data_IF_297555672218
#
_entry.id   IF_297555672218
#
_cell.length_a   1.000
_cell.length_b   1.000
_cell.length_c   1.000
_cell.angle_alpha   90.00
_cell.angle_beta   90.00
_cell.angle_gamma   90.00
#
_symmetry.space_group_name_H-M   'P 1'
#
loop_
_entity.id
_entity.type
_entity.pdbx_description
1 polymer ?
#
# COMPACT_ATOMS: atom_id res chain seq x y z
N UNK A 1 -28.87 -7.15 8.37
CA UNK A 1 -27.81 -6.50 7.13
C UNK A 1 -27.05 -5.49 8.47
N UNK A 2 -25.71 -6.47 7.90
CA UNK A 2 -24.58 -5.99 8.76
C UNK A 2 -24.44 -4.39 8.37
N UNK A 3 -24.04 -3.52 9.05
CA UNK A 3 -24.00 -2.11 8.98
C UNK A 3 -22.57 -1.67 7.86
N UNK A 4 -23.06 -0.88 7.15
CA UNK A 4 -21.80 -0.71 6.14
C UNK A 4 -20.94 -0.23 6.43
N UNK A 5 -20.90 0.86 8.10
CA UNK A 5 -19.85 1.73 8.10
C UNK A 5 -18.81 0.82 8.79
N UNK A 6 -19.43 -0.26 9.96
CA UNK A 6 -18.88 -1.36 10.60
C UNK A 6 -17.88 -2.57 9.76
N UNK A 7 -18.79 -3.09 8.45
CA UNK A 7 -18.17 -3.58 7.07
C UNK A 7 -16.54 -2.82 6.83
N UNK A 8 -16.50 -1.69 6.86
CA UNK A 8 -15.81 -1.06 6.15
C UNK A 8 -14.51 -0.60 7.35
N UNK A 9 -14.87 -0.52 8.60
CA UNK A 9 -13.93 0.06 9.68
C UNK A 9 -12.73 -1.26 9.61
N UNK A 10 -13.61 -2.19 9.69
CA UNK A 10 -12.86 -3.77 10.05
C UNK A 10 -12.69 -4.18 8.77
N UNK A 11 -12.36 -3.76 7.36
CA UNK A 11 -11.64 -3.60 6.23
C UNK A 11 -10.65 -2.84 6.57
N UNK A 12 -10.95 -2.04 6.85
CA UNK A 12 -8.71 -0.30 6.71
C UNK A 12 -8.32 -1.26 7.88
N UNK A 13 -9.14 -1.57 9.13
CA UNK A 13 -8.33 -2.55 10.21
C UNK A 13 -7.23 -3.56 9.65
N UNK A 14 -7.76 -4.53 9.13
CA UNK A 14 -7.52 -5.19 8.25
C UNK A 14 -6.33 -4.90 7.59
N UNK A 15 -6.44 -4.01 6.54
CA UNK A 15 -5.49 -3.45 5.83
C UNK A 15 -4.43 -2.93 6.16
N UNK A 16 -4.63 -2.00 7.79
CA UNK A 16 -3.53 -1.57 8.46
C UNK A 16 -2.21 -2.32 9.31
N UNK A 17 -2.82 -3.71 9.19
CA UNK A 17 -2.59 -5.14 10.15
C UNK A 17 -1.41 -5.73 8.94
N UNK A 18 -1.95 -6.13 8.16
CA UNK A 18 -1.44 -6.56 6.67
C UNK A 18 -0.34 -5.62 6.04
N UNK A 19 -0.39 -4.35 5.96
CA UNK A 19 0.44 -3.23 6.02
C UNK A 19 1.47 -3.52 6.62
N UNK A 20 1.53 -3.52 7.82
CA UNK A 20 2.82 -3.17 8.90
C UNK A 20 3.35 -4.37 9.02
N UNK A 21 2.50 -5.87 9.10
CA UNK A 21 3.18 -7.22 8.53
C UNK A 21 4.20 -7.18 7.09
N UNK A 22 3.54 -6.17 6.43
CA UNK A 22 4.76 -6.39 5.46
C UNK A 22 5.93 -5.24 5.58
N UNK A 23 5.84 -4.40 5.83
CA UNK A 23 6.66 -3.58 6.23
C UNK A 23 7.77 -4.44 7.07
N UNK A 24 7.52 -4.83 8.13
CA UNK A 24 8.45 -6.20 8.96
C UNK A 24 9.03 -5.31 10.13
N UNK A 25 8.60 -4.25 10.40
CA UNK A 25 9.94 -3.32 11.10
C UNK A 25 9.04 -3.00 12.74
N UNK A 26 8.88 -4.31 13.31
CA UNK A 26 7.99 -4.58 14.34
C UNK A 26 8.60 -5.64 15.53
N UNK A 27 8.52 -5.42 16.62
CA UNK A 27 8.80 -6.91 17.56
C UNK A 27 7.87 -7.55 17.85
N UNK A 28 6.24 -6.79 18.23
CA UNK A 28 4.93 -7.35 18.36
C UNK A 28 4.37 -6.25 17.56
N UNK A 29 2.56 -6.88 16.55
CA UNK A 29 1.55 -6.76 16.38
C UNK A 29 0.21 -7.13 17.26
N UNK A 30 -0.23 -6.29 18.04
CA UNK A 30 -1.59 -6.64 18.59
C UNK A 30 -3.00 -6.14 18.12
N UNK A 31 -4.05 -6.62 17.74
CA UNK A 31 -5.34 -6.46 17.89
C UNK A 31 -5.73 -5.80 19.61
N UNK A 32 -6.15 -4.96 20.01
CA UNK A 32 -5.67 -4.10 21.24
C UNK A 32 -7.40 -3.73 21.78
N UNK A 33 -8.13 -3.60 20.94
CA UNK A 33 -9.58 -3.47 21.10
C UNK A 33 -10.62 -4.81 21.25
N UNK A 34 -9.64 -5.67 21.70
CA UNK A 34 -10.39 -6.98 22.09
C UNK A 34 -10.80 -7.73 23.57
N UNK A 35 -11.71 -7.50 23.57
CA UNK A 35 -12.16 -8.14 25.00
C UNK A 35 -12.81 -7.76 25.48
N UNK A 36 -12.82 -7.22 27.15
CA UNK A 36 -13.16 -6.93 28.23
C UNK A 36 -12.15 -6.09 29.09
N UNK A 37 -12.54 -4.48 28.87
CA UNK A 37 -11.63 -3.39 29.84
C UNK A 37 -12.51 -3.25 30.49
N UNK A 38 -11.55 -3.12 31.85
CA UNK A 38 -12.13 -2.92 33.23
C UNK A 38 -10.94 -1.56 33.31
N UNK A 39 -11.88 -0.69 33.83
CA UNK A 39 -11.28 0.71 34.00
C UNK A 39 -11.99 1.65 35.38
N UNK A 40 -11.27 2.62 36.08
CA UNK A 40 -11.84 2.97 37.00
C UNK A 40 -12.54 4.49 35.98
N UNK A 41 -12.09 4.72 35.32
CA UNK A 41 -12.86 6.14 34.18
C UNK A 41 -12.84 5.42 33.19
N UNK A 42 -14.04 5.88 32.31
CA UNK A 42 -14.43 5.56 31.11
C UNK A 42 -12.79 5.58 29.71
N UNK A 43 -12.77 5.05 29.66
CA UNK A 43 -11.75 4.80 28.61
C UNK A 43 -11.76 4.14 27.03
N UNK A 44 -11.25 4.29 26.25
CA UNK A 44 -11.03 3.20 24.86
C UNK A 44 -9.86 3.06 24.33
N UNK A 45 -10.05 1.83 24.12
CA UNK A 45 -8.82 0.89 23.51
C UNK A 45 -8.61 1.49 22.12
N UNK A 46 -7.46 1.56 21.61
CA UNK A 46 -6.94 1.25 19.90
C UNK A 46 -7.09 0.40 19.33
N UNK A 47 -7.22 0.37 18.56
CA UNK A 47 -7.61 -0.70 17.61
C UNK A 47 -6.17 -1.62 17.45
N UNK A 48 -4.69 -1.40 17.93
CA UNK A 48 -3.77 -2.03 17.86
C UNK A 48 -2.79 -1.18 19.07
N UNK A 49 -1.82 -2.29 19.32
CA UNK A 49 -0.68 -2.07 19.98
C UNK A 49 0.65 -2.26 19.36
N UNK A 50 1.69 -2.22 18.77
CA UNK A 50 2.58 -1.82 18.00
C UNK A 50 3.96 -1.85 19.00
N UNK A 51 4.81 -2.99 19.12
CA UNK A 51 6.01 -3.03 19.95
C UNK A 51 6.94 -2.42 18.47
N UNK A 52 7.82 -1.33 18.03
CA UNK A 52 8.78 -1.13 17.52
C UNK A 52 10.22 -1.94 17.94
N UNK A 53 10.94 -1.79 16.74
CA UNK A 53 12.79 -3.07 16.56
C UNK A 53 13.13 -2.31 17.71
N UNK A 54 13.06 -0.77 18.11
CA UNK A 54 13.66 -0.09 19.17
C UNK A 54 13.36 -0.43 20.94
N UNK A 55 11.83 -0.92 20.92
CA UNK A 55 10.94 -1.23 21.89
C UNK A 55 10.41 -0.40 22.14
N UNK A 56 9.61 1.26 21.50
CA UNK A 56 8.82 2.09 21.76
C UNK A 56 8.06 1.21 21.47
N UNK A 57 6.95 1.56 22.51
CA UNK A 57 5.36 0.58 22.22
C UNK A 57 4.55 2.14 21.39
N UNK A 58 3.50 1.60 20.33
CA UNK A 58 2.94 2.49 19.92
C UNK A 58 1.14 1.86 20.08
N UNK A 59 0.57 2.71 20.13
CA UNK A 59 -1.43 2.08 20.62
C UNK A 59 -1.79 3.05 19.77
N UNK A 60 -2.43 2.37 18.46
CA UNK A 60 -2.81 3.21 17.42
C UNK A 60 -4.28 2.87 16.80
N UNK A 61 -4.84 4.11 16.47
CA UNK A 61 -6.42 3.90 16.28
C UNK A 61 -5.87 4.10 14.43
N UNK A 62 -7.40 3.55 13.89
CA UNK A 62 -7.13 3.21 12.42
C UNK A 62 -8.47 4.47 12.02
N UNK A 63 -7.97 4.76 10.98
CA UNK A 63 -9.01 5.91 10.11
C UNK A 63 -9.06 5.35 9.08
N UNK A 64 -10.34 5.79 8.18
CA UNK A 64 -10.20 5.88 7.06
C UNK A 64 -10.78 6.80 5.90
N UNK A 65 -10.40 7.71 5.10
CA UNK A 65 -11.27 8.90 4.70
C UNK A 65 -10.92 8.52 3.28
N UNK A 66 -12.63 8.57 2.92
CA UNK A 66 -13.14 8.55 1.86
C UNK A 66 -13.83 9.51 1.27
N UNK A 67 -13.09 10.77 0.51
CA UNK A 67 -13.44 11.46 0.39
C UNK A 67 -13.22 11.24 -1.67
N UNK A 68 -13.92 11.42 -2.30
CA UNK A 68 -13.87 11.91 -3.44
C UNK A 68 -13.12 13.04 -4.17
N UNK A 69 -13.31 14.28 -3.65
CA UNK A 69 -12.66 15.15 -4.08
C UNK A 69 -10.94 15.31 -3.90
N UNK A 70 -10.21 15.67 -4.85
CA UNK A 70 -8.94 15.41 -4.46
C UNK A 70 -8.25 16.75 -2.95
N UNK A 71 -8.97 17.68 -3.25
CA UNK A 71 -8.71 18.51 -2.51
C UNK A 71 -8.99 18.90 -1.26
N UNK A 72 -10.19 18.07 -0.74
CA UNK A 72 -10.83 18.21 0.89
C UNK A 72 -10.93 16.47 0.92
N UNK A 73 -9.57 16.43 1.33
CA UNK A 73 -9.04 15.24 2.07
C UNK A 73 -8.73 15.78 3.27
N UNK A 74 -9.34 15.48 4.42
CA UNK A 74 -9.54 15.87 5.90
C UNK A 74 -10.41 14.80 6.80
N UNK A 75 -9.81 14.77 7.60
CA UNK A 75 -10.28 13.58 9.04
C UNK A 75 -10.55 14.73 10.40
N UNK A 76 -11.33 14.37 11.23
CA UNK A 76 -11.87 15.05 12.13
C UNK A 76 -12.22 14.11 13.39
N UNK A 77 -11.96 14.09 14.38
CA UNK A 77 -12.41 13.30 15.61
C UNK A 77 -13.23 14.18 16.53
N UNK A 78 -13.62 14.12 17.59
CA UNK A 78 -14.85 14.54 18.18
C UNK A 78 -13.32 14.77 19.70
N UNK A 79 -13.88 15.90 20.89
CA UNK A 79 -12.53 16.30 21.76
C UNK A 79 -13.17 14.30 22.46
N UNK A 80 -14.29 14.44 23.11
CA UNK A 80 -14.70 12.89 24.34
C UNK A 80 -13.78 11.92 23.41
N UNK A 81 -14.50 11.33 21.85
CA UNK A 81 -13.32 10.00 21.48
C UNK A 81 -12.11 10.30 21.71
N UNK A 82 -11.10 11.32 21.41
CA UNK A 82 -9.87 11.45 21.22
C UNK A 82 -9.50 11.58 22.92
N UNK A 83 -10.13 12.04 23.62
CA UNK A 83 -10.10 11.95 24.88
C UNK A 83 -9.93 10.29 25.63
N UNK A 84 -11.34 10.07 25.11
CA UNK A 84 -11.16 8.57 25.89
C UNK A 84 -10.06 7.34 25.31
N UNK A 85 -9.55 7.88 23.82
CA UNK A 85 -8.79 7.04 23.24
C UNK A 85 -7.01 7.64 24.04
N UNK A 86 -7.26 8.93 24.38
CA UNK A 86 -5.55 9.40 25.60
C UNK A 86 -5.79 8.75 26.62
N UNK A 87 -6.91 8.33 27.66
CA UNK A 87 -6.88 8.17 28.84
C UNK A 87 -6.96 6.84 28.83
N UNK A 88 -6.80 5.48 27.98
CA UNK A 88 -6.49 3.95 27.95
C UNK A 88 -4.83 4.33 27.93
N UNK A 89 -4.40 5.32 26.86
CA UNK A 89 -2.81 5.18 26.30
C UNK A 89 -2.47 5.86 27.60
N UNK A 90 -2.73 6.87 28.33
CA UNK A 90 -2.12 7.42 29.55
C UNK A 90 -2.15 5.87 31.01
N UNK A 91 -3.02 5.44 30.85
CA UNK A 91 -3.05 4.14 31.55
C UNK A 91 -1.84 2.90 31.04
N UNK A 92 -1.96 2.99 30.41
CA UNK A 92 -0.96 2.11 29.42
C UNK A 92 0.58 2.40 29.32
N UNK A 93 0.36 3.89 29.42
CA UNK A 93 1.90 4.24 29.54
C UNK A 93 2.80 4.35 27.81
N UNK A 94 2.17 4.36 26.94
CA UNK A 94 2.07 4.82 25.56
C UNK A 94 1.37 5.39 24.56
N UNK A 95 2.33 6.34 23.89
CA UNK A 95 1.88 6.95 23.23
C UNK A 95 0.53 6.44 21.92
N UNK A 96 -0.20 7.39 21.97
CA UNK A 96 -1.66 7.48 21.16
C UNK A 96 -0.83 7.83 19.52
N UNK A 97 -1.19 6.87 18.41
CA UNK A 97 -1.01 7.33 17.04
C UNK A 97 -2.07 7.38 16.47
N UNK A 98 -2.30 8.12 15.56
CA UNK A 98 -3.31 7.34 14.35
C UNK A 98 -2.77 6.88 13.13
N UNK A 99 -3.54 5.97 12.80
CA UNK A 99 -2.98 5.15 11.26
C UNK A 99 -4.23 5.86 10.46
N UNK A 100 -4.18 7.12 9.67
CA UNK A 100 -4.92 7.44 8.43
C UNK A 100 -4.67 6.59 6.91
N UNK A 101 -5.59 5.76 6.77
CA UNK A 101 -5.58 5.65 5.04
C UNK A 101 -6.26 6.84 4.33
N UNK A 102 -5.88 7.22 3.41
CA UNK A 102 -6.50 7.97 2.24
C UNK A 102 -6.61 7.51 0.97
N UNK A 103 -7.48 6.79 1.25
CA UNK A 103 -8.22 6.14 -0.09
C UNK A 103 -8.23 6.49 -1.62
N UNK A 104 -8.55 7.85 -1.82
CA UNK A 104 -8.71 7.96 -3.06
C UNK A 104 -7.15 7.80 -3.52
N UNK A 105 -5.99 7.98 -2.61
CA UNK A 105 -4.52 7.55 -3.28
C UNK A 105 -3.82 6.89 -2.92
N UNK A 106 -4.41 6.08 -1.77
CA UNK A 106 -3.98 4.80 -0.84
C UNK A 106 -2.50 4.75 -0.72
N UNK A 107 -2.89 5.93 0.14
CA UNK A 107 -1.67 6.45 1.04
C UNK A 107 -1.69 6.41 2.30
N UNK A 108 -1.07 5.38 3.69
CA UNK A 108 -0.96 5.56 4.67
C UNK A 108 -0.06 7.06 5.45
N UNK A 109 -0.69 7.69 6.57
CA UNK A 109 0.00 8.28 7.37
C UNK A 109 -0.36 7.92 8.29
N UNK A 110 0.95 7.89 9.57
CA UNK A 110 0.87 7.76 11.20
C UNK A 110 1.07 8.69 11.63
N UNK A 111 0.72 9.37 12.50
CA UNK A 111 0.82 10.49 13.28
C UNK A 111 0.41 10.55 14.66
N UNK A 112 0.75 11.76 15.39
CA UNK A 112 1.17 11.80 16.74
C UNK A 112 -0.13 12.96 16.92
N UNK A 113 -1.31 12.69 17.36
CA UNK A 113 -2.68 13.45 17.55
C UNK A 113 -2.36 14.98 18.56
N UNK A 114 -1.25 15.04 19.28
CA UNK A 114 -1.13 16.30 20.12
C UNK A 114 -0.73 17.61 19.19
N UNK A 115 -0.17 17.04 17.75
CA UNK A 115 0.00 18.41 16.92
C UNK A 115 -1.20 18.92 16.22
N UNK A 116 -2.12 18.26 16.19
CA UNK A 116 -3.13 18.38 15.37
C UNK A 116 -4.74 18.49 16.32
N UNK A 117 -4.47 18.68 17.52
CA UNK A 117 -5.27 19.36 18.52
C UNK A 117 -5.90 21.08 18.42
N UNK A 118 -7.09 20.68 18.36
CA UNK A 118 -8.10 22.01 18.25
C UNK A 118 -8.29 22.61 19.44
N UNK A 119 -8.40 23.89 19.81
CA UNK A 119 -8.50 24.66 20.57
C UNK A 119 -10.25 23.77 21.75
N UNK A 120 -11.24 23.38 20.97
CA UNK A 120 -12.00 23.01 21.91
C UNK A 120 -11.66 21.55 22.43
N UNK A 121 -10.70 20.93 22.02
CA UNK A 121 -10.06 19.45 22.29
C UNK A 121 -10.13 18.11 21.34
N UNK A 122 -10.78 18.54 20.33
CA UNK A 122 -10.79 17.81 19.45
C UNK A 122 -9.82 17.53 17.95
N UNK A 123 -9.76 16.60 17.41
CA UNK A 123 -8.53 17.06 16.04
C UNK A 123 -9.20 17.16 15.00
N UNK A 124 -8.81 18.19 14.06
CA UNK A 124 -8.82 18.22 12.74
C UNK A 124 -7.47 18.19 12.30
N UNK A 125 -7.56 17.77 11.05
CA UNK A 125 -6.37 17.38 9.93
C UNK A 125 -6.35 17.12 8.28
N UNK A 126 -5.45 17.73 8.14
CA UNK A 126 -5.99 17.58 6.34
C UNK A 126 -4.64 16.30 5.56
N UNK A 127 -4.70 15.77 4.61
CA UNK A 127 -4.02 15.03 4.36
C UNK A 127 -2.67 15.78 3.97
N UNK A 128 -2.16 16.61 3.81
CA UNK A 128 -1.29 17.67 3.52
C UNK A 128 -0.28 17.66 4.81
N UNK A 129 -1.30 18.17 5.86
CA UNK A 129 -0.47 18.34 7.21
C UNK A 129 -0.26 16.59 7.55
N UNK A 130 -0.85 15.78 7.29
CA UNK A 130 -0.56 14.29 8.02
C UNK A 130 0.34 14.36 7.11
N UNK A 131 0.82 13.93 5.72
CA UNK A 131 2.08 13.97 5.08
C UNK A 131 3.30 14.55 6.19
N UNK A 132 3.10 16.03 6.35
CA UNK A 132 4.57 16.37 6.43
C UNK A 132 4.50 15.92 7.76
N UNK A 133 3.80 15.03 8.76
CA UNK A 133 3.73 14.97 9.93
C UNK A 133 3.88 13.35 10.31
N UNK A 134 4.21 12.67 8.75
CA UNK A 134 4.12 11.00 9.03
C UNK A 134 5.09 10.48 9.44
N UNK A 135 4.65 9.96 10.05
CA UNK A 135 6.14 8.86 11.23
C UNK A 135 6.05 6.98 10.81
N UNK A 136 5.66 6.69 9.54
CA UNK A 136 5.32 5.53 9.09
C UNK A 136 6.77 4.99 8.94
N UNK A 137 7.67 5.69 8.33
CA UNK A 137 9.20 5.24 8.46
C UNK A 137 9.66 4.86 9.94
N UNK A 138 8.98 4.97 11.05
CA UNK A 138 9.25 3.75 11.81
C UNK A 138 8.85 2.24 11.35
N UNK A 139 7.64 2.46 10.94
CA UNK A 139 7.01 0.91 10.46
C UNK A 139 7.87 0.04 9.51
N UNK A 140 9.05 0.96 8.75
CA UNK A 140 9.36 0.42 7.68
C UNK A 140 8.92 1.17 6.59
N UNK A 141 8.17 2.21 6.36
CA UNK A 141 7.87 3.01 5.05
C UNK A 141 9.13 3.45 4.36
N UNK A 142 9.03 3.11 3.19
CA UNK A 142 10.16 3.81 2.13
C UNK A 142 9.49 3.47 0.56
N UNK A 143 10.51 3.99 -0.02
CA UNK A 143 10.64 4.23 -1.46
C UNK A 143 11.26 3.32 -1.77
N UNK A 144 10.59 2.55 -3.01
CA UNK A 144 11.35 1.41 -3.62
C UNK A 144 11.35 1.91 -4.88
N UNK A 145 12.54 1.50 -4.89
CA UNK A 145 13.35 1.87 -5.67
C UNK A 145 13.80 0.69 -6.85
N UNK A 146 13.64 1.10 -8.21
CA UNK A 146 14.67 -0.59 -9.26
C UNK A 146 15.14 0.46 -10.27
N UNK A 147 16.23 -0.37 -11.45
CA UNK A 147 16.62 -0.05 -12.48
C UNK A 147 15.05 0.07 -13.90
N UNK A 148 14.89 0.98 -14.27
CA UNK A 148 13.99 1.51 -15.44
C UNK A 148 15.13 0.72 -16.58
N UNK A 149 13.90 0.15 -18.03
CA UNK A 149 12.43 -0.37 -17.92
C UNK A 149 12.54 -1.34 -16.81
N UNK A 150 11.29 -1.76 -16.04
CA UNK A 150 10.77 -2.82 -16.13
C UNK A 150 9.99 -3.73 -17.42
N UNK A 151 10.22 -4.81 -17.61
CA UNK A 151 9.62 -5.41 -19.08
C UNK A 151 9.11 -6.65 -18.43
N UNK A 152 8.43 -7.12 -19.28
CA UNK A 152 7.76 -8.77 -19.07
C UNK A 152 7.88 -8.83 -20.24
N UNK A 153 8.30 -10.07 -20.75
CA UNK A 153 8.21 -10.06 -22.37
C UNK A 153 7.79 -12.24 -22.02
N UNK A 154 6.36 -12.03 -22.94
CA UNK A 154 5.82 -13.37 -23.17
C UNK A 154 5.97 -14.03 -24.35
N UNK A 155 6.99 -14.75 -24.29
CA UNK A 155 7.12 -15.66 -26.16
C UNK A 155 6.17 -16.33 -26.06
N UNK A 156 5.74 -16.50 -27.53
CA UNK A 156 4.84 -17.40 -27.97
C UNK A 156 5.48 -18.56 -27.70
N UNK A 157 4.46 -19.78 -27.94
CA UNK A 157 5.04 -21.48 -28.12
C UNK A 157 5.34 -22.00 -29.61
N UNK A 158 6.39 -21.85 -29.79
CA UNK A 158 7.06 -22.16 -31.15
C UNK A 158 6.37 -23.24 -32.12
N UNK A 159 5.68 -24.10 -31.21
CA UNK A 159 4.81 -25.90 -31.63
C UNK A 159 3.72 -25.32 -31.71
N UNK A 160 2.68 -24.13 -31.63
CA UNK A 160 1.81 -23.82 -31.34
C UNK A 160 1.28 -22.82 -32.23
N UNK A 161 -0.06 -22.60 -32.81
CA UNK A 161 -0.81 -21.85 -33.68
C UNK A 161 -0.30 -20.20 -33.17
N UNK A 162 -0.11 -19.13 -33.82
CA UNK A 162 -0.08 -18.12 -33.00
C UNK A 162 -0.02 -17.23 -34.67
N UNK A 163 -0.77 -16.14 -34.04
CA UNK A 163 -0.88 -15.04 -35.26
C UNK A 163 -0.71 -13.32 -34.73
N UNK A 164 -0.60 -12.54 -35.60
CA UNK A 164 -1.00 -11.35 -35.16
C UNK A 164 -1.79 -10.90 -36.49
N UNK A 165 -2.95 -10.01 -36.43
CA UNK A 165 -4.04 -9.53 -37.54
C UNK A 165 -3.58 -8.18 -37.99
N UNK A 166 -3.77 -7.69 -38.93
CA UNK A 166 -3.31 -6.44 -39.24
C UNK A 166 -4.12 -5.57 -38.18
N UNK A 167 -4.80 -5.65 -37.52
CA UNK A 167 -5.84 -4.66 -36.48
C UNK A 167 -4.92 -4.63 -35.54
N UNK A 168 -4.02 -5.62 -35.19
CA UNK A 168 -2.94 -5.38 -33.98
C UNK A 168 -3.57 -6.49 -32.86
N UNK A 169 -4.66 -7.32 -33.53
CA UNK A 169 -5.08 -8.25 -32.54
C UNK A 169 -4.11 -9.61 -32.64
N UNK A 170 -3.44 -10.82 -31.34
CA UNK A 170 -2.79 -11.21 -31.07
C UNK A 170 -3.66 -12.26 -30.26
N UNK A 171 -3.40 -13.52 -30.53
CA UNK A 171 -4.15 -14.91 -30.63
C UNK A 171 -2.36 -15.50 -30.33
N UNK A 172 -2.12 -16.21 -29.18
CA UNK A 172 -1.12 -17.48 -29.37
C UNK A 172 -1.25 -17.91 -27.65
N UNK A 173 -0.35 -19.24 -27.71
CA UNK A 173 -0.05 -19.67 -26.81
C UNK A 173 1.37 -19.26 -25.84
N UNK A 174 1.51 -19.23 -24.37
CA UNK A 174 2.62 -18.27 -23.75
C UNK A 174 3.57 -19.36 -23.93
N UNK A 175 4.83 -19.54 -24.51
CA UNK A 175 5.79 -20.65 -24.23
C UNK A 175 6.86 -20.47 -23.22
N UNK A 176 7.03 -18.59 -23.25
CA UNK A 176 8.07 -18.20 -22.19
C UNK A 176 7.79 -17.11 -21.60
N UNK A 177 7.84 -17.04 -20.34
CA UNK A 177 7.60 -15.36 -19.76
C UNK A 177 8.79 -15.22 -18.90
N UNK A 178 9.49 -14.06 -19.44
CA UNK A 178 10.48 -13.14 -18.56
C UNK A 178 10.63 -12.13 -18.75
N UNK A 179 11.29 -11.77 -17.46
CA UNK A 179 11.31 -10.23 -16.88
C UNK A 179 12.37 -9.81 -16.56
N UNK A 180 12.67 -8.24 -16.80
CA UNK A 180 13.95 -7.68 -16.69
C UNK A 180 13.65 -6.07 -15.79
N UNK A 181 14.56 -6.23 -15.34
CA UNK A 181 15.46 -5.30 -14.69
C UNK A 181 16.14 -3.94 -15.10
N UNK A 182 15.86 -3.27 -16.16
CA UNK A 182 16.96 -2.21 -17.10
C UNK A 182 17.18 -3.30 -18.13
N UNK A 183 18.62 -4.06 -18.11
CA UNK A 183 18.96 -4.91 -19.31
C UNK A 183 19.12 -6.38 -18.55
N UNK A 184 19.04 -6.28 -17.50
CA UNK A 184 19.36 -7.38 -16.50
C UNK A 184 17.78 -8.59 -16.80
N UNK A 185 18.07 -9.73 -17.32
CA UNK A 185 16.51 -10.69 -17.21
C UNK A 185 17.15 -11.45 -15.50
N UNK A 186 15.63 -10.99 -14.33
CA UNK A 186 15.56 -11.82 -13.68
C UNK A 186 15.38 -12.90 -13.59
N UNK A 187 16.40 -14.19 -13.17
CA UNK A 187 16.08 -15.85 -12.93
C UNK A 187 15.52 -15.83 -11.64
N UNK A 188 15.98 -15.01 -10.38
CA UNK A 188 15.46 -15.80 -9.20
C UNK A 188 13.61 -15.73 -9.21
N UNK A 189 13.37 -16.77 -8.44
CA UNK A 189 12.18 -16.51 -8.11
C UNK A 189 11.59 -16.07 -7.67
N UNK A 190 12.34 -15.04 -6.47
CA UNK A 190 11.67 -13.93 -5.67
C UNK A 190 12.20 -12.63 -6.21
N UNK A 191 13.12 -12.28 -7.20
CA UNK A 191 13.28 -11.28 -7.62
C UNK A 191 11.86 -11.20 -9.07
N UNK A 192 12.11 -12.29 -9.45
CA UNK A 192 10.83 -12.35 -10.57
C UNK A 192 9.21 -11.86 -9.94
N UNK A 193 8.95 -12.42 -8.67
CA UNK A 193 7.59 -12.17 -8.08
C UNK A 193 7.91 -11.03 -7.83
N UNK A 194 8.84 -9.88 -7.21
CA UNK A 194 8.87 -8.11 -6.76
C UNK A 194 8.92 -7.49 -7.95
N UNK A 195 9.69 -7.92 -8.92
CA UNK A 195 9.16 -7.24 -10.11
C UNK A 195 7.94 -7.31 -10.91
N UNK A 196 7.10 -8.43 -10.91
CA UNK A 196 5.64 -8.51 -11.57
C UNK A 196 4.71 -7.74 -10.46
N UNK A 197 5.17 -7.68 -9.13
CA UNK A 197 3.90 -6.65 -8.15
C UNK A 197 4.30 -5.40 -8.46
N UNK A 198 5.87 -4.93 -8.67
CA UNK A 198 6.26 -3.54 -8.64
C UNK A 198 5.98 -3.02 -10.15
N UNK A 199 5.59 -3.90 -11.01
CA UNK A 199 5.34 -3.71 -12.69
C UNK A 199 3.95 -3.34 -12.53
N UNK A 200 3.13 -4.02 -11.95
CA UNK A 200 1.81 -4.18 -12.02
C UNK A 200 0.95 -2.94 -11.03
N UNK A 201 1.61 -3.37 -9.53
CA UNK A 201 1.13 -2.30 -8.91
C UNK A 201 2.03 -0.82 -8.38
N UNK A 202 2.65 -0.43 -8.96
CA UNK A 202 3.67 0.54 -8.84
C UNK A 202 3.27 1.56 -9.18
N UNK A 203 4.15 2.91 -9.77
CA UNK A 203 3.49 4.33 -9.79
C UNK A 203 3.95 4.46 -11.17
N UNK A 204 4.84 3.55 -11.84
CA UNK A 204 5.25 3.75 -13.26
C UNK A 204 4.06 3.27 -14.13
N UNK A 205 4.02 3.87 -15.70
CA UNK A 205 3.36 4.22 -16.28
C UNK A 205 3.46 2.87 -17.22
N UNK A 206 2.54 1.78 -17.33
CA UNK A 206 2.83 0.53 -18.07
C UNK A 206 2.28 1.09 -19.40
N UNK A 207 3.14 0.17 -20.89
CA UNK A 207 2.73 0.31 -22.35
C UNK A 207 2.58 -1.14 -22.70
N UNK A 208 1.56 -1.34 -23.00
CA UNK A 208 1.58 -3.01 -24.06
C UNK A 208 0.28 -2.80 -24.10
N UNK A 209 0.17 -4.40 -24.56
CA UNK A 209 0.83 -5.14 -25.20
C UNK A 209 1.79 -5.04 -26.34
N UNK A 210 2.95 -4.65 -26.34
CA UNK A 210 3.45 -4.49 -27.60
C UNK A 210 4.16 -5.61 -28.50
N UNK A 211 3.60 -5.63 -29.72
CA UNK A 211 4.74 -7.28 -30.38
C UNK A 211 5.69 -7.30 -30.92
N UNK A 212 6.16 -8.07 -30.64
CA UNK A 212 7.40 -8.46 -30.67
C UNK A 212 7.76 -9.27 -32.22
N UNK A 213 8.53 -9.40 -33.18
CA UNK A 213 8.71 -10.13 -33.68
C UNK A 213 10.43 -10.74 -34.42
N UNK A 214 10.52 -11.59 -34.68
CA UNK A 214 11.63 -12.14 -35.20
C UNK A 214 11.74 -13.10 -36.72
N UNK A 215 12.81 -11.69 -37.60
CA UNK A 215 12.47 -12.83 -38.73
C UNK A 215 11.13 -12.25 -39.50
N UNK A 216 10.41 -10.91 -38.56
CA UNK A 216 9.40 -10.95 -39.38
C UNK A 216 8.25 -11.77 -39.40
N UNK A 217 8.20 -12.80 -38.32
CA UNK A 217 6.96 -13.80 -37.86
C UNK A 217 6.83 -12.88 -36.23
N UNK A 218 5.71 -13.43 -35.69
CA UNK A 218 5.20 -13.02 -34.80
C UNK A 218 5.71 -13.79 -33.86
N UNK A 219 6.87 -13.07 -32.61
CA UNK A 219 7.20 -14.21 -31.43
C UNK A 219 6.94 -13.68 -30.51
N UNK A 220 5.66 -13.08 -29.93
CA UNK A 220 5.28 -12.84 -28.24
C UNK A 220 5.08 -11.10 -28.33
N UNK A 221 4.97 -10.66 -27.09
CA UNK A 221 4.47 -9.92 -26.60
C UNK A 221 5.64 -9.36 -25.46
N UNK A 222 5.17 -7.58 -25.31
CA UNK A 222 5.98 -7.05 -24.04
C UNK A 222 5.28 -6.08 -23.62
N UNK A 223 5.14 -5.69 -22.32
CA UNK A 223 4.86 -5.08 -21.25
C UNK A 223 6.23 -4.31 -20.70
N UNK A 224 6.06 -2.88 -20.49
CA UNK A 224 7.19 -1.99 -20.33
C UNK A 224 6.73 -0.83 -19.82
N UNK A 225 7.16 -0.90 -18.12
CA UNK A 225 6.81 0.02 -17.27
C UNK A 225 7.90 0.99 -17.20
N UNK A 226 7.83 2.48 -17.29
CA UNK A 226 8.91 3.36 -17.18
C UNK A 226 8.24 4.36 -16.30
N UNK A 227 9.20 5.18 -15.80
CA UNK A 227 9.11 6.71 -15.14
C UNK A 227 8.80 7.57 -16.29
N UNK A 228 7.83 9.01 -15.70
CA UNK A 228 7.96 9.10 -16.85
C UNK A 228 8.72 10.14 -16.78
N UNK A 229 10.01 10.77 -15.83
CA UNK A 229 11.35 10.90 -16.24
C UNK A 229 12.06 10.51 -15.29
N UNK A 230 13.00 9.27 -16.42
CA UNK A 230 13.80 8.59 -15.66
C UNK A 230 15.25 9.29 -15.17
N UNK A 231 15.75 8.95 -14.37
CA UNK A 231 16.87 9.55 -13.64
C UNK A 231 18.30 9.38 -14.22
N UNK A 232 19.13 10.16 -14.51
CA UNK A 232 20.86 9.61 -14.74
C UNK A 232 21.51 8.78 -14.20
N UNK A 233 20.86 8.68 -12.88
CA UNK A 233 21.32 7.84 -11.81
C UNK A 233 20.98 6.22 -11.90
N UNK A 234 20.01 6.03 -12.83
CA UNK A 234 19.82 4.51 -13.07
C UNK A 234 18.86 3.73 -12.32
N UNK A 235 18.29 4.62 -11.09
CA UNK A 235 17.90 4.17 -10.15
C UNK A 235 16.46 5.17 -10.00
N UNK A 236 15.35 4.55 -10.27
CA UNK A 236 14.18 5.18 -10.36
C UNK A 236 12.92 4.54 -9.13
N UNK A 237 12.32 5.84 -8.44
CA UNK A 237 11.31 5.43 -7.47
C UNK A 237 10.50 4.83 -8.20
N UNK A 238 9.93 3.75 -7.63
CA UNK A 238 8.78 3.22 -8.33
C UNK A 238 7.08 3.45 -7.88
N UNK A 239 7.36 3.72 -6.41
CA UNK A 239 6.30 4.17 -5.76
C UNK A 239 6.80 3.81 -3.66
N UNK A 240 6.14 3.82 -3.15
CA UNK A 240 5.66 3.59 -1.56
C UNK A 240 5.68 2.17 -1.22
N UNK A 241 6.31 1.71 -0.09
CA UNK A 241 5.90 0.24 -0.15
C UNK A 241 4.38 0.21 0.20
N UNK A 242 4.04 0.77 1.12
CA UNK A 242 2.98 0.31 1.94
C UNK A 242 1.72 0.73 0.68
N UNK A 243 1.75 1.77 -0.15
CA UNK A 243 0.71 2.28 -1.52
C UNK A 243 1.11 1.04 -2.59
N UNK A 244 1.78 0.07 -3.03
CA UNK A 244 1.78 -0.93 -3.98
C UNK A 244 1.51 -2.03 -3.26
N UNK A 245 1.78 -2.06 -1.75
CA UNK A 245 1.53 -3.30 -1.00
C UNK A 245 -0.37 -3.03 -0.91
N UNK A 246 -1.11 -1.90 -0.45
CA UNK A 246 -2.27 -1.78 -0.81
C UNK A 246 -3.02 -2.19 -1.87
N UNK A 247 -2.37 -1.71 -2.81
CA UNK A 247 -3.02 -2.16 -4.46
C UNK A 247 -2.97 -3.28 -4.63
N UNK A 248 -1.49 -3.79 -4.07
CA UNK A 248 -1.93 -5.50 -4.36
C UNK A 248 -2.57 -6.56 -3.84
N UNK A 249 -2.82 -6.04 -2.11
CA UNK A 249 -3.47 -6.05 -1.14
C UNK A 249 -5.06 -6.36 -1.74
N UNK A 250 -5.55 -5.10 -1.96
CA UNK A 250 -7.20 -4.84 -2.90
C UNK A 250 -7.46 -5.91 -3.49
N UNK A 251 -6.36 -5.89 -4.64
CA UNK A 251 -6.23 -6.96 -5.67
C UNK A 251 -6.68 -8.14 -5.65
N UNK A 252 -5.81 -8.51 -4.33
CA UNK A 252 -6.05 -10.06 -4.40
C UNK A 252 -7.23 -10.35 -3.36
N UNK A 253 -7.90 -9.47 -2.63
CA UNK A 253 -8.82 -9.80 -1.31
C UNK A 253 -10.10 -9.01 -2.04
N UNK A 254 -10.51 -8.21 -3.25
CA UNK A 254 -11.56 -7.57 -3.66
C UNK A 254 -12.12 -7.91 -4.86
N UNK A 255 -11.17 -8.23 -5.99
CA UNK A 255 -10.73 -8.88 -7.77
C UNK A 255 -11.04 -10.24 -7.17
N UNK A 256 -10.92 -11.03 -6.44
CA UNK A 256 -10.54 -12.45 -6.27
C UNK A 256 -12.07 -13.22 -6.07
N UNK A 257 -12.87 -12.39 -5.39
CA UNK A 257 -14.31 -12.98 -5.51
C UNK A 257 -15.09 -12.71 -6.85
N UNK A 258 -14.24 -12.69 -8.40
CA UNK A 258 -15.39 -12.60 -9.58
C UNK A 258 -14.84 -13.57 -10.21
#
# INVERSE_FOLDING_TARGET
>A
MADPTLIHGSRTERLFEATVLSLGHFRLLKTEDVGRVHAAVSCRAPDFRIVLDDGEQWLVEVKNVRSPEPFKQKTQMSAAYLASLQTYADMVGAPLKLAIFWSLWNIWTVISPERFRSPNGGLRITMKDAVLANESGRLGEVIIMTKAPLRVVLGAATDMPHSLSPEGLTNFIIGSAKLYSGEVELTDLRDRKLAEVLLFYGEWSVEGPLAITEGGEFAGVEFVAMPEEPSDQGWDGIGWASRIFSRYYAAQTIDGDR
#
